data_IF_375521933193
#
_entry.id   IF_375521933193
#
_cell.length_a   1.000
_cell.length_b   1.000
_cell.length_c   1.000
_cell.angle_alpha   90.00
_cell.angle_beta   90.00
_cell.angle_gamma   90.00
#
_symmetry.space_group_name_H-M   'P 1'
#
loop_
_entity.id
_entity.type
_entity.pdbx_description
1 polymer ?
#
# COMPACT_ATOMS: atom_id res chain seq x y z
N UNK A 1 30.54 -8.93 -0.12
CA UNK A 1 29.11 -9.16 0.14
C UNK A 1 28.94 -10.58 0.68
N UNK A 2 27.87 -11.47 1.16
CA UNK A 2 27.85 -12.46 1.59
C UNK A 2 26.54 -12.62 0.92
N UNK A 3 26.65 -13.76 -0.06
CA UNK A 3 25.68 -14.04 -1.03
C UNK A 3 24.17 -14.49 -0.31
N UNK A 4 24.35 -14.49 1.22
CA UNK A 4 23.54 -15.20 2.13
C UNK A 4 22.27 -13.53 2.41
N UNK A 5 23.28 -12.55 2.54
CA UNK A 5 22.47 -11.52 3.05
C UNK A 5 21.76 -11.04 1.90
N UNK A 6 22.27 -10.73 0.37
CA UNK A 6 21.89 -10.29 -1.22
C UNK A 6 20.60 -11.18 -1.33
N UNK A 7 20.26 -12.37 -0.61
CA UNK A 7 19.53 -13.08 -1.00
C UNK A 7 18.37 -13.07 -0.08
N UNK A 8 18.76 -13.07 1.37
CA UNK A 8 17.51 -12.96 2.28
C UNK A 8 16.85 -11.38 1.57
N UNK A 9 17.58 -9.98 1.65
CA UNK A 9 16.99 -8.84 1.41
C UNK A 9 16.44 -8.62 0.27
N UNK A 10 16.81 -9.68 -1.10
CA UNK A 10 16.24 -9.72 -2.17
C UNK A 10 14.50 -10.36 -1.98
N UNK A 11 14.71 -11.68 -0.74
CA UNK A 11 13.26 -12.49 -0.34
C UNK A 11 12.44 -11.36 0.26
N UNK A 12 12.69 -10.19 1.59
CA UNK A 12 12.27 -9.44 1.94
C UNK A 12 11.53 -8.80 1.19
N UNK A 13 12.45 -8.06 -0.19
CA UNK A 13 11.85 -7.18 -1.64
C UNK A 13 10.44 -7.81 -1.97
N UNK A 14 10.49 -9.00 -2.17
CA UNK A 14 8.97 -9.70 -2.62
C UNK A 14 8.20 -9.65 -1.72
N UNK A 15 8.78 -10.28 -0.58
CA UNK A 15 7.56 -10.40 0.62
C UNK A 15 6.64 -8.88 0.40
N UNK A 16 7.74 -7.83 0.61
CA UNK A 16 7.25 -6.68 1.02
C UNK A 16 6.29 -5.41 0.09
N UNK A 17 6.71 -6.44 -1.74
CA UNK A 17 5.71 -5.88 -2.60
C UNK A 17 4.49 -6.61 -2.92
N UNK A 18 4.52 -7.75 -2.23
CA UNK A 18 3.61 -8.58 -2.16
C UNK A 18 2.51 -8.14 -1.39
N UNK A 19 2.94 -7.72 0.30
CA UNK A 19 2.21 -7.50 1.27
C UNK A 19 1.60 -5.48 0.33
N UNK A 20 2.34 -4.81 0.26
CA UNK A 20 1.75 -4.09 -0.19
C UNK A 20 0.65 -4.36 -1.33
N UNK A 21 1.06 -4.50 -1.94
CA UNK A 21 -0.10 -5.06 -3.70
C UNK A 21 -1.35 -5.14 -2.77
N UNK A 22 -1.12 -6.60 -1.62
CA UNK A 22 -2.34 -7.31 -1.34
C UNK A 22 -3.19 -5.65 -0.63
N UNK A 23 -2.20 -4.98 0.45
CA UNK A 23 -2.62 -3.87 0.75
C UNK A 23 -3.73 -2.70 0.00
N UNK A 24 -2.94 -2.14 -1.28
CA UNK A 24 -3.75 -1.80 -1.75
C UNK A 24 -5.48 -1.92 -3.07
N UNK A 25 -5.34 -3.51 -2.72
CA UNK A 25 -6.32 -4.07 -3.23
C UNK A 25 -7.52 -4.65 -1.90
N UNK A 26 -6.80 -4.35 -0.45
CA UNK A 26 -7.62 -4.63 0.66
C UNK A 26 -9.00 -3.77 0.70
N UNK A 27 -10.03 -4.11 0.61
CA UNK A 27 -11.49 -3.63 0.99
C UNK A 27 -11.74 -3.02 2.60
N UNK A 28 -10.54 -3.17 3.81
CA UNK A 28 -11.00 -2.88 5.08
C UNK A 28 -9.70 -1.74 5.46
N UNK A 29 -9.51 -0.57 4.93
CA UNK A 29 -8.77 0.65 5.10
C UNK A 29 -9.57 0.91 6.05
N UNK A 30 -10.78 1.62 6.26
CA UNK A 30 -11.39 1.62 7.53
C UNK A 30 -13.04 1.18 7.27
N UNK A 31 -13.04 0.96 8.94
CA UNK A 31 -14.10 0.22 9.33
C UNK A 31 -15.12 1.32 9.95
N UNK A 32 -16.00 1.18 10.07
CA UNK A 32 -16.97 1.92 10.82
C UNK A 32 -17.10 0.89 11.96
N UNK A 33 -17.75 2.22 13.27
CA UNK A 33 -18.34 1.50 14.10
C UNK A 33 -19.39 1.19 14.45
N UNK A 34 -20.15 0.34 15.09
CA UNK A 34 -21.44 0.06 14.51
C UNK A 34 -22.39 0.77 15.74
N UNK A 35 -22.07 2.13 15.98
CA UNK A 35 -23.00 2.76 17.16
C UNK A 35 -23.11 3.94 15.81
N UNK A 36 -24.69 4.10 15.79
CA UNK A 36 -25.93 5.68 16.17
C UNK A 36 -26.56 5.51 14.78
N UNK A 37 -27.28 4.68 15.00
CA UNK A 37 -29.06 5.27 15.02
C UNK A 37 -29.99 3.59 14.66
N UNK A 38 -31.00 3.71 15.34
CA UNK A 38 -32.34 2.72 15.77
C UNK A 38 -32.91 1.85 14.37
N UNK A 39 -32.38 2.73 13.26
CA UNK A 39 -33.30 2.44 12.14
C UNK A 39 -32.49 2.03 10.92
N UNK A 40 -31.50 1.29 10.66
CA UNK A 40 -30.27 0.62 10.11
C UNK A 40 -28.84 0.49 10.45
N UNK A 41 -28.96 -0.86 11.74
CA UNK A 41 -27.89 -1.45 11.37
C UNK A 41 -26.84 -1.74 10.26
N UNK A 42 -25.62 -0.47 9.59
CA UNK A 42 -25.00 -1.13 8.37
C UNK A 42 -23.55 -0.96 9.28
N UNK A 43 -23.03 -1.88 8.57
CA UNK A 43 -21.14 -1.41 8.99
C UNK A 43 -20.78 -1.34 7.23
N UNK A 44 -20.34 -0.03 7.80
CA UNK A 44 -19.62 0.42 6.71
C UNK A 44 -17.91 0.48 6.90
N UNK A 45 -17.31 -0.07 5.48
CA UNK A 45 -16.31 -0.16 5.18
C UNK A 45 -15.86 0.11 3.87
N UNK A 46 -14.49 0.78 3.82
CA UNK A 46 -14.22 1.27 2.80
C UNK A 46 -12.36 1.19 2.30
N UNK A 47 -12.31 0.76 0.80
CA UNK A 47 -10.78 0.69 0.74
C UNK A 47 -10.45 2.56 0.08
N UNK A 48 -9.39 2.24 -0.62
CA UNK A 48 -8.59 3.38 -1.85
C UNK A 48 -9.76 3.56 -2.71
N UNK A 49 -11.04 2.08 -3.49
CA UNK A 49 -11.66 2.62 -4.56
C UNK A 49 -12.78 2.54 -4.56
N UNK A 50 -13.09 1.83 -3.80
CA UNK A 50 -14.58 2.16 -3.64
C UNK A 50 -15.04 2.11 -1.91
N UNK A 51 -15.97 2.01 -1.70
CA UNK A 51 -16.79 1.95 -0.19
C UNK A 51 -18.19 1.07 -0.15
N UNK A 52 -18.30 0.19 0.62
CA UNK A 52 -19.49 -0.57 0.90
C UNK A 52 -20.15 -0.41 2.23
N UNK A 53 -21.22 -1.22 2.18
CA UNK A 53 -22.17 -0.80 3.29
C UNK A 53 -22.78 -2.60 3.15
N UNK A 54 -22.50 -3.18 4.09
CA UNK A 54 -23.02 -4.43 4.84
C UNK A 54 -24.56 -4.29 5.62
N UNK A 55 -25.40 -4.93 5.19
CA UNK A 55 -26.81 -4.47 6.03
C UNK A 55 -26.93 -5.44 6.93
N UNK A 56 -28.21 -5.36 7.87
CA UNK A 56 -27.92 -6.68 8.89
C UNK A 56 -28.60 -7.87 8.16
N UNK A 57 -28.83 -8.00 7.31
CA UNK A 57 -28.86 -9.62 6.42
C UNK A 57 -27.80 -10.10 5.65
N UNK A 58 -26.75 -9.22 6.15
CA UNK A 58 -25.05 -9.52 5.53
C UNK A 58 -25.01 -9.46 4.04
N UNK A 59 -26.01 -8.79 3.67
CA UNK A 59 -25.60 -8.49 2.35
C UNK A 59 -24.88 -6.91 2.35
N UNK A 60 -23.76 -7.19 1.25
CA UNK A 60 -22.78 -5.73 1.04
C UNK A 60 -22.84 -5.33 -0.08
N UNK A 61 -23.32 -4.20 -0.43
CA UNK A 61 -23.31 -3.31 -1.53
C UNK A 61 -21.91 -2.23 -1.32
N UNK A 62 -21.68 -2.59 -2.50
CA UNK A 62 -20.31 -1.72 -3.22
C UNK A 62 -20.55 -0.84 -4.08
N UNK A 63 -19.97 0.18 -3.85
CA UNK A 63 -19.94 1.73 -4.77
C UNK A 63 -18.47 1.89 -5.10
N UNK A 64 -18.07 2.07 -6.51
CA UNK A 64 -16.88 2.58 -6.88
C UNK A 64 -17.13 4.27 -6.43
N UNK A 65 -15.69 4.76 -6.00
CA UNK A 65 -16.27 6.65 -6.57
C UNK A 65 -15.95 6.74 -7.69
N UNK A 66 -17.24 7.43 -7.85
CA UNK A 66 -17.51 7.61 -9.36
C UNK A 66 -16.87 9.07 -9.92
N UNK A 67 -16.08 10.22 -9.14
CA UNK A 67 -14.85 11.00 -9.50
C UNK A 67 -13.91 11.56 -8.97
N UNK A 68 -12.81 11.61 -9.04
CA UNK A 68 -11.28 12.18 -8.48
C UNK A 68 -11.94 13.50 -8.34
N UNK A 69 -12.64 13.77 -8.19
CA UNK A 69 -12.68 16.02 -7.97
C UNK A 69 -13.75 15.48 -6.87
N UNK A 70 -14.70 14.52 -6.13
CA UNK A 70 -15.46 14.92 -5.04
C UNK A 70 -14.65 13.77 -4.49
N UNK A 71 -13.58 13.14 -4.52
CA UNK A 71 -12.90 12.21 -3.53
C UNK A 71 -12.36 13.05 -2.57
N UNK A 72 -11.79 13.01 -1.54
CA UNK A 72 -11.16 13.18 -0.64
C UNK A 72 -9.59 13.62 -1.14
N UNK A 73 -8.59 14.71 -0.83
CA UNK A 73 -7.69 14.50 -1.23
C UNK A 73 -6.85 13.81 -1.00
N UNK A 74 -6.53 13.59 0.67
CA UNK A 74 -5.69 12.56 0.97
C UNK A 74 -5.66 11.16 0.47
N UNK A 75 -7.16 10.44 -0.07
CA UNK A 75 -7.53 9.06 -0.18
C UNK A 75 -6.57 9.29 -2.03
N UNK A 76 -6.71 10.23 -2.72
CA UNK A 76 -5.86 10.41 -4.59
C UNK A 76 -4.42 10.04 -4.02
N UNK A 77 -4.10 10.89 -2.96
CA UNK A 77 -2.70 11.05 -2.24
C UNK A 77 -2.60 9.74 -2.02
N UNK A 78 -2.79 8.95 -1.33
CA UNK A 78 -2.53 7.58 -0.95
C UNK A 78 -2.94 6.54 -2.09
N UNK A 79 -4.00 6.64 -2.92
CA UNK A 79 -3.24 6.03 -4.28
C UNK A 79 -2.10 6.26 -5.23
N UNK A 80 -2.15 7.64 -5.40
CA UNK A 80 -0.62 7.96 -6.01
C UNK A 80 0.45 7.06 -5.47
N UNK A 81 0.88 7.22 -4.17
CA UNK A 81 1.84 7.15 -3.20
C UNK A 81 1.98 5.28 -3.32
N UNK A 82 0.65 4.37 -2.99
CA UNK A 82 0.82 3.16 -3.04
C UNK A 82 1.28 2.49 -4.52
N UNK A 83 0.63 3.34 -5.63
CA UNK A 83 0.94 3.12 -6.65
C UNK A 83 2.40 3.13 -6.89
N UNK A 84 2.80 4.14 -7.15
CA UNK A 84 4.31 4.77 -7.14
C UNK A 84 5.22 3.64 -6.31
N UNK A 85 4.58 2.95 -4.95
CA UNK A 85 5.32 1.95 -4.45
C UNK A 85 5.63 0.78 -4.96
N UNK A 86 4.39 0.52 -5.71
CA UNK A 86 4.25 -0.59 -5.96
C UNK A 86 5.14 -0.63 -7.78
N UNK A 87 5.45 0.57 -8.00
CA UNK A 87 6.46 0.71 -10.01
C UNK A 87 7.74 0.75 -8.97
N UNK A 88 8.15 1.55 -8.30
CA UNK A 88 9.75 1.43 -7.33
C UNK A 88 9.59 0.20 -6.92
N UNK A 89 9.02 -0.93 -6.64
CA UNK A 89 9.18 -1.82 -5.78
C UNK A 89 9.60 -2.86 -6.48
N UNK A 90 8.49 -2.69 -8.01
CA UNK A 90 8.65 -3.68 -9.45
C UNK A 90 10.22 -3.43 -9.93
N UNK A 91 10.66 -1.76 -10.01
CA UNK A 91 12.02 -1.49 -10.33
C UNK A 91 12.96 -1.95 -9.76
N UNK A 92 12.66 -2.05 -8.30
CA UNK A 92 13.73 -2.65 -7.29
C UNK A 92 14.18 -4.50 -7.68
N UNK A 93 12.65 -4.68 -7.93
CA UNK A 93 13.34 -6.45 -8.21
C UNK A 93 13.72 -6.55 -9.39
N UNK A 94 13.58 -5.70 -10.11
CA UNK A 94 14.59 -6.37 -11.64
C UNK A 94 15.99 -5.55 -11.64
N UNK A 95 15.98 -4.55 -10.74
CA UNK A 95 17.54 -4.12 -11.04
C UNK A 95 18.57 -5.09 -9.75
N UNK A 96 17.43 -5.57 -8.67
CA UNK A 96 18.17 -6.61 -7.43
C UNK A 96 18.69 -7.60 -8.33
N UNK A 97 17.43 -8.37 -8.89
CA UNK A 97 17.61 -9.74 -9.89
C UNK A 97 18.68 -9.85 -10.84
N UNK A 98 18.99 -8.39 -10.78
CA UNK A 98 20.01 -8.39 -12.77
C UNK A 98 21.83 -7.91 -11.29
N UNK A 99 21.76 -7.55 -10.32
CA UNK A 99 22.89 -7.52 -9.36
C UNK A 99 23.31 -8.68 -8.55
N UNK A 100 22.26 -10.03 -8.23
CA UNK A 100 22.65 -10.73 -7.30
C UNK A 100 23.58 -11.91 -8.12
N UNK A 101 24.54 -11.94 -7.23
CA UNK A 101 26.23 -13.19 -7.82
C UNK A 101 25.59 -14.28 -8.33
N UNK A 102 24.43 -14.46 -8.04
CA UNK A 102 23.90 -16.44 -8.56
C UNK A 102 23.43 -16.05 -9.69
N UNK A 103 23.59 -14.62 -10.85
CA UNK A 103 22.73 -14.59 -11.82
C UNK A 103 23.78 -13.82 -12.71
N UNK A 104 24.28 -15.35 -13.55
CA UNK A 104 25.17 -14.67 -14.64
C UNK A 104 24.57 -14.03 -16.17
N UNK A 105 24.52 -12.75 -16.37
CA UNK A 105 23.81 -12.41 -17.32
C UNK A 105 25.04 -11.08 -17.68
N UNK A 106 25.50 -11.64 -18.99
CA UNK A 106 26.29 -10.90 -19.58
C UNK A 106 28.06 -11.28 -18.92
N UNK A 107 29.18 -10.72 -19.28
CA UNK A 107 30.29 -10.25 -18.91
C UNK A 107 30.30 -9.43 -17.79
N UNK A 108 29.10 -9.11 -16.86
CA UNK A 108 29.53 -7.61 -15.79
C UNK A 108 30.15 -8.03 -15.08
N UNK A 109 31.51 -6.78 -14.82
CA UNK A 109 32.12 -7.13 -13.69
C UNK A 109 31.52 -6.86 -12.23
N UNK A 110 31.93 -7.71 -11.50
CA UNK A 110 31.35 -7.90 -9.83
C UNK A 110 31.07 -6.61 -9.34
N UNK A 111 31.97 -5.52 -9.90
CA UNK A 111 31.48 -3.75 -9.04
C UNK A 111 30.93 -3.64 -9.76
N UNK A 112 30.23 -4.03 -10.83
CA UNK A 112 28.80 -3.38 -11.67
C UNK A 112 27.62 -4.10 -10.82
N UNK A 113 27.71 -5.31 -10.61
CA UNK A 113 26.98 -6.18 -9.57
C UNK A 113 26.53 -5.67 -8.12
N UNK A 114 27.43 -5.12 -7.98
CA UNK A 114 27.65 -4.34 -6.53
C UNK A 114 26.43 -3.05 -6.50
N UNK A 115 27.35 -2.65 -7.46
CA UNK A 115 26.23 -0.96 -7.93
C UNK A 115 24.82 -1.46 -8.12
N UNK A 116 24.45 -2.32 -9.20
CA UNK A 116 23.15 -2.95 -9.23
C UNK A 116 22.56 -2.99 -7.56
N UNK A 117 23.21 -3.46 -6.86
CA UNK A 117 22.22 -4.48 -6.06
C UNK A 117 22.20 -2.97 -4.88
N UNK A 118 22.96 -2.18 -4.71
CA UNK A 118 22.76 -1.18 -4.08
C UNK A 118 21.61 -0.05 -4.73
N UNK A 119 22.13 -0.13 -5.91
CA UNK A 119 20.76 0.97 -6.45
C UNK A 119 19.18 0.19 -6.54
N UNK A 120 19.53 -0.86 -6.23
CA UNK A 120 18.12 -1.76 -5.93
C UNK A 120 17.81 -2.11 -4.43
N UNK A 121 18.68 -1.71 -3.24
CA UNK A 121 18.25 -1.36 -2.57
C UNK A 121 17.71 0.01 -2.15
N UNK A 122 18.24 0.95 -3.10
CA UNK A 122 18.24 2.78 -2.47
C UNK A 122 16.44 2.59 -2.68
N UNK A 123 16.10 1.98 -4.51
CA UNK A 123 14.50 1.57 -5.06
C UNK A 123 13.76 0.95 -4.04
N UNK A 124 13.96 -0.01 -3.11
CA UNK A 124 13.48 -0.63 -2.17
C UNK A 124 13.02 -0.01 -1.13
N UNK A 125 14.01 0.97 -0.42
CA UNK A 125 13.58 2.08 0.30
C UNK A 125 13.08 3.45 0.31
N UNK A 126 12.97 3.60 -1.05
CA UNK A 126 12.39 4.82 -2.04
C UNK A 126 10.57 3.98 -1.84
N UNK A 127 10.75 3.11 -2.26
CA UNK A 127 9.09 2.24 -2.53
C UNK A 127 8.60 2.17 -1.08
N UNK A 128 9.53 1.69 -0.15
CA UNK A 128 9.30 1.31 1.20
C UNK A 128 8.57 2.74 1.95
N UNK A 129 9.02 3.64 1.98
CA UNK A 129 8.46 4.88 2.57
C UNK A 129 7.60 5.51 1.74
N UNK A 130 7.16 5.35 0.51
CA UNK A 130 6.18 5.75 -0.09
C UNK A 130 4.78 5.14 0.34
N UNK A 131 4.93 3.80 0.67
CA UNK A 131 3.81 2.92 1.58
C UNK A 131 3.92 3.44 3.09
N UNK A 132 4.97 3.47 3.78
CA UNK A 132 4.51 3.94 5.27
C UNK A 132 3.93 5.24 5.20
N UNK A 133 4.62 6.30 4.50
CA UNK A 133 3.94 7.42 4.67
C UNK A 133 2.16 7.46 4.15
N UNK A 134 2.13 6.95 2.86
CA UNK A 134 0.20 6.29 2.64
C UNK A 134 -0.46 6.14 3.66
N UNK A 135 -0.01 4.73 4.11
CA UNK A 135 -0.99 4.23 5.58
C UNK A 135 -0.86 5.02 6.86
N UNK A 136 0.03 5.58 7.10
CA UNK A 136 0.21 6.91 8.34
C UNK A 136 -0.58 7.99 7.86
N UNK A 137 -0.31 8.14 6.56
CA UNK A 137 -1.23 9.48 6.68
C UNK A 137 -3.01 9.16 6.64
N UNK A 138 -3.15 8.23 5.70
CA UNK A 138 -4.31 7.42 5.89
C UNK A 138 -5.48 7.27 7.29
N UNK A 139 -4.04 6.39 8.17
CA UNK A 139 -4.39 6.07 9.49
C UNK A 139 -4.71 7.44 10.63
N UNK A 140 -3.44 8.77 10.25
CA UNK A 140 -3.74 9.38 10.96
C UNK A 140 -5.15 10.48 10.63
N UNK A 141 -5.68 10.51 9.15
CA UNK A 141 -7.14 10.98 9.40
C UNK A 141 -8.39 10.25 9.57
N UNK A 142 -8.20 9.20 9.59
CA UNK A 142 -8.88 8.54 10.35
C UNK A 142 -9.18 8.12 11.87
N UNK A 143 -8.15 8.21 12.78
CA UNK A 143 -7.56 8.78 14.08
C UNK A 143 -8.68 10.41 13.93
N UNK A 144 -8.56 11.16 13.24
CA UNK A 144 -8.34 12.66 13.41
C UNK A 144 -10.08 12.75 13.35
N UNK A 145 -10.67 11.97 12.16
CA UNK A 145 -11.82 11.86 11.64
C UNK A 145 -13.13 11.38 13.29
N UNK A 146 -12.37 10.13 13.73
CA UNK A 146 -12.82 9.49 14.96
C UNK A 146 -13.25 10.87 16.22
N UNK A 147 -11.88 11.02 16.22
CA UNK A 147 -12.21 12.58 17.59
C UNK A 147 -13.13 13.78 17.57
N UNK A 148 -13.34 13.81 16.20
CA UNK A 148 -13.61 15.29 15.86
C UNK A 148 -14.87 15.26 15.79
N UNK A 149 -15.73 16.48 17.06
CA UNK A 149 -16.85 16.50 17.50
C UNK A 149 -18.17 16.58 16.09
N UNK A 150 -17.41 17.45 15.09
CA UNK A 150 -18.12 18.06 14.16
C UNK A 150 -18.09 17.40 13.05
N UNK A 151 -17.27 15.94 12.98
CA UNK A 151 -17.49 15.08 12.03
C UNK A 151 -18.49 14.38 11.88
N UNK A 152 -19.40 15.11 10.67
CA UNK A 152 -20.93 14.23 9.78
C UNK A 152 -20.77 12.96 9.42
N UNK A 153 -19.89 12.22 9.70
CA UNK A 153 -19.63 11.17 8.67
C UNK A 153 -19.55 9.97 9.72
N UNK A 154 -19.96 8.72 9.49
CA UNK A 154 -20.34 7.77 10.11
C UNK A 154 -18.56 7.38 11.21
N UNK A 155 -18.37 7.03 12.21
CA UNK A 155 -17.64 6.52 13.25
C UNK A 155 -16.93 5.04 13.31
#
# INVERSE_FOLDING_TARGET
MSTAVEATGFLMCIIGWLVTGSALGNDYWKISTVSGSVIISQRQFENLWHACAENSAGIAECRDFESLLALPAHIQACRALMIISLLLGLGCMIVSLLGLKCIKIGSASEQSKAKMAVAGGVLSLLGGLCCIIACSWYGYQVVQDFHNPFFGGVK
#
